data_IF_935077814444
#
_entry.id   IF_935077814444
#
_cell.length_a   1.000
_cell.length_b   1.000
_cell.length_c   1.000
_cell.angle_alpha   90.00
_cell.angle_beta   90.00
_cell.angle_gamma   90.00
#
_symmetry.space_group_name_H-M   'P 1'
#
loop_
_entity.id
_entity.type
_entity.pdbx_description
1 polymer ?
#
# COMPACT_ATOMS: atom_id res chain seq x y z
N UNK A 1 9.94 14.26 1.87
CA UNK A 1 10.25 12.73 1.46
C UNK A 1 8.92 11.92 1.58
N UNK A 2 8.18 12.11 2.69
CA UNK A 2 6.88 11.25 3.67
C UNK A 2 5.66 10.85 2.48
N UNK A 3 5.41 12.19 1.35
CA UNK A 3 4.41 11.71 1.06
C UNK A 3 4.67 11.15 -0.71
N UNK A 4 6.10 11.63 -0.67
CA UNK A 4 6.80 10.37 -1.72
C UNK A 4 6.80 8.90 -1.55
N UNK A 5 6.96 8.52 -0.71
CA UNK A 5 7.21 6.97 -0.03
C UNK A 5 5.72 7.02 0.09
N UNK A 6 4.90 7.66 0.70
CA UNK A 6 3.12 7.32 0.36
C UNK A 6 2.75 6.91 -0.47
N UNK A 7 2.99 7.20 -1.84
CA UNK A 7 2.67 7.82 -3.12
C UNK A 7 3.05 6.40 -3.72
N UNK A 8 4.49 5.96 -3.52
CA UNK A 8 5.65 5.14 -4.19
C UNK A 8 4.94 3.95 -3.86
N UNK A 9 4.48 4.11 -2.28
CA UNK A 9 4.14 2.22 -1.83
C UNK A 9 2.37 1.99 -2.01
N UNK A 10 1.86 3.02 -2.32
CA UNK A 10 0.25 2.84 -2.57
C UNK A 10 0.48 2.44 -4.44
N UNK A 11 1.15 3.09 -5.47
CA UNK A 11 1.69 2.79 -6.72
C UNK A 11 2.08 0.86 -6.93
N UNK A 12 2.54 0.83 -5.67
CA UNK A 12 3.48 -1.05 -5.81
C UNK A 12 2.22 -1.32 -5.30
N UNK A 13 1.72 -1.55 -4.02
CA UNK A 13 0.62 -2.23 -3.83
C UNK A 13 -0.77 -2.37 -4.75
N UNK A 14 -0.78 -1.39 -5.59
CA UNK A 14 -1.94 -1.23 -6.38
C UNK A 14 -1.81 -2.03 -7.83
N UNK A 15 -0.31 -1.99 -8.16
CA UNK A 15 -0.41 -2.54 -9.33
C UNK A 15 -0.17 -4.63 -8.83
N UNK A 16 -0.39 -4.48 -7.88
CA UNK A 16 -0.52 -6.11 -7.72
C UNK A 16 -1.70 -6.66 -8.24
N UNK A 17 -2.40 -7.68 -8.16
CA UNK A 17 -3.09 -8.59 -8.44
C UNK A 17 -4.03 -9.04 -6.80
N UNK A 18 -5.13 -9.09 -7.04
CA UNK A 18 -5.70 -9.07 -5.74
C UNK A 18 -5.80 -10.45 -4.52
N UNK A 19 -5.74 -11.45 -5.61
CA UNK A 19 -4.78 -12.81 -4.80
C UNK A 19 -3.22 -12.80 -4.37
N UNK A 20 -2.37 -11.95 -4.93
CA UNK A 20 -1.16 -11.37 -4.43
C UNK A 20 -1.69 -10.42 -3.23
N UNK A 21 -1.97 -9.53 -3.35
CA UNK A 21 -2.68 -8.88 -1.75
C UNK A 21 -3.16 -9.92 -0.92
N UNK A 22 -4.36 -10.60 -1.36
CA UNK A 22 -4.28 -11.37 -0.09
C UNK A 22 -3.81 -12.48 0.20
N UNK A 23 -2.36 -12.74 -0.30
CA UNK A 23 -1.42 -13.87 0.36
C UNK A 23 -0.89 -13.24 1.34
N UNK A 24 -0.22 -11.80 1.20
CA UNK A 24 0.26 -11.20 2.13
C UNK A 24 -0.92 -10.28 3.22
N UNK A 25 -2.49 -10.89 3.32
CA UNK A 25 -3.18 -10.57 4.50
C UNK A 25 -3.69 -9.02 4.04
N UNK A 26 -3.42 -8.32 2.61
CA UNK A 26 -4.21 -6.69 2.51
C UNK A 26 -4.99 -6.54 1.76
N UNK A 27 -5.62 -6.17 1.89
CA UNK A 27 -7.13 -5.55 1.34
C UNK A 27 -6.79 -4.43 -0.03
N UNK A 28 -7.58 -4.26 -1.09
CA UNK A 28 -7.45 -3.12 -1.89
C UNK A 28 -7.83 -1.36 -0.88
N UNK A 29 -8.91 -1.52 -0.27
CA UNK A 29 -9.17 -0.72 0.58
C UNK A 29 -8.22 -0.20 1.60
N UNK A 30 -7.36 -0.83 2.19
CA UNK A 30 -6.61 -0.85 3.38
C UNK A 30 -5.52 -0.34 2.52
N UNK A 31 -5.11 -0.14 1.44
CA UNK A 31 -3.65 0.13 0.85
C UNK A 31 -3.71 1.69 1.12
N UNK A 32 -4.65 2.28 1.30
CA UNK A 32 -4.37 3.62 1.39
C UNK A 32 -3.46 4.24 2.87
N UNK A 33 -4.91 3.51 3.73
CA UNK A 33 -4.21 3.63 5.22
C UNK A 33 -3.12 3.51 5.69
N UNK A 34 -2.56 1.98 4.59
CA UNK A 34 -1.56 1.09 4.71
C UNK A 34 -0.16 2.08 4.74
N UNK A 35 -0.06 2.71 3.50
CA UNK A 35 1.09 3.32 2.94
C UNK A 35 0.97 4.71 4.04
N UNK A 36 0.19 5.69 4.47
CA UNK A 36 -0.24 6.46 5.55
C UNK A 36 0.49 5.87 6.64
N UNK A 37 0.59 5.30 7.06
CA UNK A 37 0.86 4.62 8.05
C UNK A 37 2.23 4.05 8.48
N UNK A 38 2.52 3.78 7.24
CA UNK A 38 4.50 3.03 6.79
C UNK A 38 4.87 4.58 6.79
N UNK A 39 4.29 5.74 5.84
CA UNK A 39 4.76 7.01 5.81
C UNK A 39 5.35 7.57 6.94
N UNK A 40 4.20 7.02 8.27
CA UNK A 40 4.08 7.87 9.38
C UNK A 40 4.83 7.65 10.64
N UNK A 41 5.71 6.59 10.38
CA UNK A 41 6.86 6.01 10.98
C UNK A 41 8.09 6.22 10.95
#
# INVERSE_FOLDING_TARGET
>A
MRWHNERVTIKALRALEDYRLDDIGVRREEIAAMARTLANG
#
